data_IF_953902234035
#
_entry.id   IF_953902234035
#
_cell.length_a   1.000
_cell.length_b   1.000
_cell.length_c   1.000
_cell.angle_alpha   90.00
_cell.angle_beta   90.00
_cell.angle_gamma   90.00
#
_symmetry.space_group_name_H-M   'P 1'
#
loop_
_entity.id
_entity.type
_entity.pdbx_description
1 polymer ?
#
# COMPACT_ATOMS: atom_id res chain seq x y z
N UNK A 1 -10.81 6.52 -12.56
CA UNK A 1 -10.26 5.92 -11.36
C UNK A 1 -9.08 6.59 -10.59
N UNK A 2 -9.01 6.89 -9.27
CA UNK A 2 -7.53 7.25 -8.60
C UNK A 2 -7.15 5.86 -7.80
N UNK A 3 -5.45 5.48 -7.78
CA UNK A 3 -5.29 4.81 -7.01
C UNK A 3 -4.67 5.86 -5.87
N UNK A 4 -4.15 5.20 -4.81
CA UNK A 4 -3.70 6.35 -3.99
C UNK A 4 -2.73 5.49 -2.90
N UNK A 5 -1.78 6.09 -2.64
CA UNK A 5 -0.42 4.69 -1.93
C UNK A 5 -0.12 5.65 -0.73
N UNK A 6 -0.52 5.41 0.69
CA UNK A 6 0.22 6.06 1.70
C UNK A 6 0.78 5.62 2.11
N UNK A 7 1.75 5.91 2.75
CA UNK A 7 3.22 5.11 3.08
C UNK A 7 3.97 5.46 4.08
N UNK A 8 4.62 5.01 5.35
CA UNK A 8 4.95 5.88 6.45
C UNK A 8 6.74 5.57 5.98
N UNK A 9 7.67 6.38 6.24
CA UNK A 9 8.89 6.97 5.74
C UNK A 9 9.30 7.35 4.41
N UNK A 10 10.33 7.56 4.12
CA UNK A 10 10.95 8.05 3.02
C UNK A 10 11.73 7.00 2.32
N UNK A 11 11.70 6.81 1.04
CA UNK A 11 12.88 5.78 0.12
C UNK A 11 13.54 6.35 0.24
N UNK A 12 15.10 5.77 0.25
CA UNK A 12 16.28 6.22 0.64
C UNK A 12 17.16 5.57 -0.78
N UNK A 13 16.98 4.44 -1.23
CA UNK A 13 17.82 3.35 -2.08
C UNK A 13 17.44 3.61 -3.84
N UNK A 14 18.13 4.65 -3.82
CA UNK A 14 18.28 4.95 -5.49
C UNK A 14 17.11 3.88 -6.53
N UNK A 15 17.97 2.99 -6.63
CA UNK A 15 17.31 1.48 -6.87
C UNK A 15 15.66 1.73 -6.98
N UNK A 16 14.98 1.51 -5.94
CA UNK A 16 13.90 1.57 -5.26
C UNK A 16 13.22 3.42 -5.89
N UNK A 17 13.45 4.03 -5.82
CA UNK A 17 13.26 5.62 -6.45
C UNK A 17 12.69 4.92 -7.75
N UNK A 18 14.28 4.65 -8.77
CA UNK A 18 13.79 4.57 -9.87
C UNK A 18 12.51 3.34 -10.58
N UNK A 19 12.53 2.13 -9.60
CA UNK A 19 11.82 1.36 -9.93
C UNK A 19 10.50 1.66 -9.68
N UNK A 20 10.14 2.55 -8.49
CA UNK A 20 8.62 3.49 -8.36
C UNK A 20 8.30 4.42 -9.15
N UNK A 21 9.29 4.84 -9.73
CA UNK A 21 9.14 6.01 -10.88
C UNK A 21 8.81 5.36 -12.31
N UNK A 22 9.32 4.13 -12.53
CA UNK A 22 9.16 3.10 -13.99
C UNK A 22 7.58 2.69 -13.53
N UNK A 23 7.28 1.97 -12.53
CA UNK A 23 6.02 1.15 -12.73
C UNK A 23 4.46 2.86 -12.36
N UNK A 24 5.04 3.88 -12.01
CA UNK A 24 3.81 4.76 -11.71
C UNK A 24 4.05 5.22 -13.23
N UNK A 25 5.45 5.27 -14.22
CA UNK A 25 4.59 6.19 -15.62
C UNK A 25 4.38 4.95 -15.99
N UNK A 26 4.51 3.42 -15.88
CA UNK A 26 3.48 2.31 -16.39
C UNK A 26 2.31 2.39 -16.44
N UNK A 27 2.10 2.71 -15.32
CA UNK A 27 0.57 2.72 -14.67
C UNK A 27 -0.90 4.10 -15.59
N UNK A 28 0.26 5.19 -15.55
CA UNK A 28 -0.84 6.56 -15.75
C UNK A 28 -1.70 6.09 -17.07
N UNK A 29 -1.50 4.90 -18.15
CA UNK A 29 -2.47 5.30 -19.18
C UNK A 29 -3.71 4.39 -18.78
N UNK A 30 -3.30 3.72 -17.84
CA UNK A 30 -4.36 3.27 -17.10
C UNK A 30 -5.43 3.53 -16.04
N UNK A 31 -4.57 4.16 -15.08
CA UNK A 31 -5.21 5.18 -13.69
C UNK A 31 -4.12 6.15 -13.27
N UNK A 32 -5.34 7.39 -12.81
CA UNK A 32 -4.34 8.36 -11.83
C UNK A 32 -3.83 7.41 -10.95
N UNK A 33 -2.59 7.70 -10.16
CA UNK A 33 -2.07 6.84 -9.41
C UNK A 33 -0.72 8.04 -8.41
N UNK A 34 -1.11 7.86 -7.31
CA UNK A 34 0.00 9.12 -6.56
C UNK A 34 0.10 8.43 -5.25
N UNK A 35 2.13 8.42 -4.80
CA UNK A 35 1.87 7.52 -3.50
C UNK A 35 2.58 9.30 -2.70
N UNK A 36 1.95 9.08 -1.57
CA UNK A 36 2.65 10.24 -0.55
C UNK A 36 3.28 9.51 0.99
N UNK A 37 4.09 10.32 0.95
CA UNK A 37 5.24 9.31 2.13
C UNK A 37 5.02 10.16 3.16
N UNK A 38 4.35 9.51 4.40
CA UNK A 38 4.55 10.46 5.95
C UNK A 38 6.26 10.11 6.80
N UNK A 39 6.45 11.12 7.33
CA UNK A 39 7.79 10.67 7.95
C UNK A 39 7.43 9.51 8.95
N UNK A 40 8.71 8.62 9.45
CA UNK A 40 8.65 7.34 10.53
C UNK A 40 8.81 8.70 12.08
N UNK A 41 8.62 7.73 13.13
CA UNK A 41 8.86 8.10 14.15
C UNK A 41 9.73 7.58 14.10
N UNK A 42 10.87 8.10 15.01
CA UNK A 42 12.17 8.10 15.77
C UNK A 42 11.80 6.88 16.74
N UNK A 43 12.88 5.72 16.42
CA UNK A 43 12.99 4.63 17.71
C UNK A 43 14.19 4.60 18.08
N UNK A 44 14.08 4.01 19.21
CA UNK A 44 15.36 3.23 19.97
C UNK A 44 15.92 2.12 19.45
N UNK A 45 17.13 1.99 19.87
CA UNK A 45 18.06 0.29 19.38
C UNK A 45 17.03 -0.31 20.85
N UNK A 46 16.51 -1.96 20.38
CA UNK A 46 16.31 -2.66 20.65
C UNK A 46 14.70 -2.29 21.92
N UNK A 47 13.61 -1.23 20.98
CA UNK A 47 12.45 -0.77 21.70
C UNK A 47 11.65 -1.85 22.72
N UNK A 48 11.15 -1.11 23.77
CA UNK A 48 10.11 -2.08 24.35
C UNK A 48 9.00 -2.70 23.64
N UNK A 49 8.05 -2.81 24.10
CA UNK A 49 6.77 -3.32 23.52
C UNK A 49 5.87 -2.06 23.63
N UNK A 50 5.92 -1.42 24.64
CA UNK A 50 5.08 -0.52 24.65
C UNK A 50 5.67 0.79 23.51
N UNK A 51 7.18 0.96 23.77
CA UNK A 51 7.86 1.85 22.86
C UNK A 51 6.92 1.85 21.62
N UNK A 52 7.38 0.26 20.83
CA UNK A 52 6.88 0.15 19.63
C UNK A 52 4.94 0.36 19.40
N UNK A 53 4.67 -0.05 20.50
CA UNK A 53 3.13 0.54 20.10
C UNK A 53 2.87 2.37 20.01
N UNK A 54 3.87 2.82 20.33
CA UNK A 54 3.85 4.69 21.03
C UNK A 54 4.49 4.81 19.26
N UNK A 55 5.04 3.84 18.74
CA UNK A 55 5.67 4.27 17.42
C UNK A 55 4.95 4.25 16.42
N UNK A 56 3.90 3.17 16.51
CA UNK A 56 2.95 3.09 15.70
C UNK A 56 1.77 3.77 15.41
N UNK A 57 1.67 3.90 16.43
CA UNK A 57 0.52 5.01 17.60
C UNK A 57 0.27 6.70 16.66
N UNK A 58 1.90 6.97 16.85
CA UNK A 58 2.48 8.42 16.47
C UNK A 58 2.51 8.10 15.03
N UNK A 59 2.69 7.73 14.21
CA UNK A 59 2.86 7.06 12.69
C UNK A 59 1.64 7.02 12.00
N UNK A 60 0.73 6.16 13.03
CA UNK A 60 -0.41 6.23 12.73
C UNK A 60 -1.38 7.11 12.39
N UNK A 61 -1.34 7.83 13.65
CA UNK A 61 -2.23 9.00 13.50
C UNK A 61 -2.13 9.88 12.21
N UNK A 62 -1.05 10.57 11.69
CA UNK A 62 -0.46 11.35 10.86
C UNK A 62 -1.30 10.68 9.48
N UNK A 63 -1.19 9.46 9.16
CA UNK A 63 -2.09 8.56 7.90
C UNK A 63 -3.58 9.02 8.52
N UNK A 64 -4.11 8.89 9.55
CA UNK A 64 -5.62 8.71 9.89
C UNK A 64 -5.94 9.95 9.65
N UNK A 65 -5.39 10.89 10.01
CA UNK A 65 -5.63 12.49 9.93
C UNK A 65 -5.94 12.88 8.65
N UNK A 66 -5.05 12.46 7.54
CA UNK A 66 -5.29 12.46 6.13
C UNK A 66 -6.39 11.75 5.54
N UNK A 67 -6.96 10.58 5.89
CA UNK A 67 -7.90 9.92 5.57
C UNK A 67 -9.69 10.82 5.89
N UNK A 68 -9.88 10.45 4.47
CA UNK A 68 -11.54 10.89 4.32
C UNK A 68 -12.43 10.17 4.46
N UNK A 69 -13.82 10.44 5.33
CA UNK A 69 -14.72 9.41 5.85
C UNK A 69 -15.17 8.37 4.77
N UNK A 70 -15.04 9.03 3.45
CA UNK A 70 -15.56 8.39 2.22
C UNK A 70 -14.33 7.34 1.54
N UNK A 71 -12.86 7.64 1.87
CA UNK A 71 -11.93 6.76 1.31
C UNK A 71 -11.97 5.37 1.61
N UNK A 72 -11.60 4.68 0.48
CA UNK A 72 -11.78 3.18 0.68
C UNK A 72 -10.75 2.71 0.95
N UNK A 73 -10.05 2.35 2.24
CA UNK A 73 -8.95 1.94 2.56
C UNK A 73 -8.41 0.58 2.25
N UNK A 74 -7.67 0.05 1.93
CA UNK A 74 -6.57 -1.15 1.87
C UNK A 74 -5.61 -0.92 2.83
N UNK A 75 -5.68 -1.61 3.55
CA UNK A 75 -4.61 -2.57 4.40
C UNK A 75 -3.61 -3.63 3.74
N UNK A 76 -2.11 -2.82 3.72
CA UNK A 76 -1.33 -4.50 3.68
C UNK A 76 -0.98 -4.57 5.35
N UNK A 77 -1.13 -5.89 5.29
CA UNK A 77 -0.60 -6.57 6.76
C UNK A 77 -0.36 -7.82 6.54
N UNK A 78 0.06 -8.15 7.23
CA UNK A 78 1.16 -9.29 7.34
C UNK A 78 -0.36 -10.58 7.82
N UNK A 79 -0.43 -11.80 7.62
CA UNK A 79 -1.20 -12.83 8.25
C UNK A 79 -2.77 -12.65 7.83
N UNK A 80 -2.88 -11.51 6.28
CA UNK A 80 -4.43 -11.51 5.94
C UNK A 80 -4.46 -12.28 5.12
N UNK A 81 -5.54 -11.89 4.03
CA UNK A 81 -5.91 -12.72 2.81
C UNK A 81 -5.12 -12.26 1.76
N UNK A 82 -4.22 -13.54 1.22
CA UNK A 82 -3.51 -13.52 0.16
C UNK A 82 -4.41 -13.78 -1.16
N UNK A 83 -3.65 -13.00 -2.36
CA UNK A 83 -4.29 -13.13 -3.48
C UNK A 83 -2.99 -13.07 -4.65
N UNK A 84 -3.80 -14.48 -5.06
CA UNK A 84 -2.96 -14.16 -6.73
C UNK A 84 -2.87 -13.39 -7.48
N UNK A 85 -1.93 -13.22 -8.85
CA UNK A 85 -1.95 -11.87 -9.52
C UNK A 85 -3.33 -11.84 -10.23
N UNK A 86 -3.96 -12.67 -10.47
CA UNK A 86 -5.68 -12.78 -11.42
C UNK A 86 -6.07 -12.41 -10.36
N UNK A 87 -6.55 -12.85 -8.88
CA UNK A 87 -7.39 -12.65 -7.92
C UNK A 87 -7.30 -11.56 -7.45
N UNK A 88 -5.76 -10.44 -7.80
CA UNK A 88 -5.70 -9.56 -7.28
C UNK A 88 -5.79 -8.10 -7.89
N UNK A 89 -5.82 -8.83 -9.46
CA UNK A 89 -6.56 -7.72 -10.52
C UNK A 89 -8.27 -7.82 -10.45
N UNK A 90 -8.66 -8.77 -10.43
CA UNK A 90 -10.33 -8.77 -10.14
C UNK A 90 -10.34 -8.07 -8.60
N UNK A 91 -9.94 -7.92 -8.13
CA UNK A 91 -10.24 -7.50 -6.87
C UNK A 91 -10.20 -6.04 -7.27
N UNK A 92 -9.17 -5.54 -7.23
CA UNK A 92 -9.31 -3.90 -7.69
C UNK A 92 -10.35 -4.11 -9.03
N UNK A 93 -10.50 -4.23 -9.85
CA UNK A 93 -11.66 -4.06 -10.86
C UNK A 93 -12.72 -3.91 -9.94
N UNK A 94 -13.36 -5.51 -9.32
CA UNK A 94 -14.54 -5.43 -9.05
C UNK A 94 -15.06 -3.72 -7.96
N UNK A 95 -13.67 -3.51 -7.35
CA UNK A 95 -14.07 -1.81 -6.43
C UNK A 95 -13.80 -0.69 -7.51
N UNK A 96 -13.60 -0.57 -8.52
CA UNK A 96 -13.61 0.40 -9.46
C UNK A 96 -15.27 0.20 -9.96
N UNK A 97 -15.81 -1.41 -10.84
CA UNK A 97 -16.93 -1.27 -10.90
C UNK A 97 -18.02 -0.96 -9.91
N UNK A 98 -18.08 -1.09 -8.74
CA UNK A 98 -18.74 -0.73 -7.55
C UNK A 98 -19.13 0.69 -7.24
N UNK A 99 -18.24 1.95 -8.21
CA UNK A 99 -18.23 3.23 -8.11
C UNK A 99 -17.23 3.74 -7.49
N UNK A 100 -15.93 3.05 -6.71
CA UNK A 100 -15.22 3.64 -6.16
C UNK A 100 -14.29 4.23 -6.39
N UNK A 101 -14.74 5.54 -7.03
CA UNK A 101 -13.20 6.54 -7.61
C UNK A 101 -12.11 6.78 -7.28
N UNK A 102 -11.75 6.16 -5.91
CA UNK A 102 -10.40 6.52 -5.23
C UNK A 102 -10.69 5.38 -4.23
N UNK A 103 -9.05 4.14 -4.70
CA UNK A 103 -8.99 3.08 -3.90
C UNK A 103 -7.56 3.63 -3.21
N UNK A 104 -7.15 4.10 -1.87
CA UNK A 104 -5.93 4.28 -1.08
C UNK A 104 -5.76 3.16 -0.03
N UNK A 105 -4.23 2.59 -0.55
CA UNK A 105 -3.74 1.35 -0.28
C UNK A 105 -3.05 2.45 1.14
N UNK A 106 -2.72 2.04 2.65
CA UNK A 106 -1.77 2.14 3.29
C UNK A 106 -0.82 0.92 3.68
N UNK A 107 0.29 1.61 3.89
CA UNK A 107 1.50 1.11 4.34
C UNK A 107 2.21 1.35 5.37
N UNK A 108 2.43 0.57 6.59
CA UNK A 108 2.76 1.11 7.58
C UNK A 108 4.42 0.98 8.05
N UNK A 109 5.04 1.53 8.69
CA UNK A 109 6.69 1.40 9.04
C UNK A 109 6.71 0.32 9.21
N UNK A 110 8.20 0.24 9.92
CA UNK A 110 8.96 -0.84 9.97
C UNK A 110 8.29 -1.70 11.39
N UNK A 111 7.72 -1.29 11.92
CA UNK A 111 6.65 -1.90 13.01
C UNK A 111 5.32 -2.32 12.68
N UNK A 112 4.88 -2.11 11.51
CA UNK A 112 3.57 -1.94 10.95
C UNK A 112 2.72 -0.97 11.23
N UNK A 113 1.14 -1.53 11.04
CA UNK A 113 0.56 -0.54 11.12
C UNK A 113 -0.48 -0.28 12.51
N UNK A 114 -0.73 1.07 12.98
CA UNK A 114 -1.51 0.81 14.34
C UNK A 114 -3.14 0.23 14.55
N UNK A 115 -3.36 -0.05 15.27
CA UNK A 115 -4.50 -0.96 15.72
C UNK A 115 -5.73 -0.34 15.17
N UNK A 116 -5.62 1.26 15.54
CA UNK A 116 -6.55 2.58 14.90
C UNK A 116 -6.50 2.24 13.22
N UNK A 117 -5.66 2.24 12.43
CA UNK A 117 -5.62 2.17 10.76
C UNK A 117 -6.01 0.90 10.71
N UNK A 118 -5.83 0.12 11.26
CA UNK A 118 -6.47 -1.79 11.00
C UNK A 118 -8.05 -1.24 10.87
N UNK A 119 -8.12 -0.87 11.88
CA UNK A 119 -9.37 -0.82 12.32
C UNK A 119 -10.00 0.12 11.51
N UNK A 120 -9.94 1.27 11.15
CA UNK A 120 -10.28 2.38 10.04
C UNK A 120 -10.24 1.56 8.65
N UNK A 121 -9.41 0.51 8.39
CA UNK A 121 -9.45 -0.19 6.62
C UNK A 121 -10.31 -0.77 6.83
N UNK A 122 -11.18 -0.90 5.38
CA UNK A 122 -12.45 -1.22 4.61
C UNK A 122 -12.19 -2.51 4.42
N UNK A 123 -11.17 -2.87 4.05
CA UNK A 123 -10.65 -4.27 3.72
C UNK A 123 -9.05 -4.72 4.24
N UNK A 124 -8.37 -5.79 3.87
CA UNK A 124 -6.89 -5.93 4.75
C UNK A 124 -6.40 -6.93 3.57
N UNK A 125 -5.32 -7.01 3.29
CA UNK A 125 -4.93 -8.11 1.78
C UNK A 125 -3.36 -8.13 2.46
N UNK A 126 -3.15 -9.29 2.44
CA UNK A 126 -1.21 -9.31 2.40
C UNK A 126 -0.56 -10.08 1.29
N UNK A 127 0.70 -9.14 0.44
CA UNK A 127 1.40 -9.52 -0.46
C UNK A 127 1.40 -10.96 -0.17
N UNK A 128 2.08 -11.53 0.81
CA UNK A 128 3.30 -13.23 1.08
C UNK A 128 2.81 -12.97 2.04
N UNK A 129 2.96 -14.39 2.58
CA UNK A 129 3.32 -14.42 4.40
C UNK A 129 4.64 -14.38 4.49
N UNK A 130 5.63 -14.06 3.46
CA UNK A 130 6.76 -13.51 3.89
C UNK A 130 6.73 -11.93 4.17
N UNK A 131 7.55 -11.28 5.24
CA UNK A 131 7.84 -10.01 5.47
C UNK A 131 8.35 -9.54 4.07
N UNK A 132 8.61 -8.20 3.77
CA UNK A 132 9.08 -7.45 2.98
C UNK A 132 9.90 -6.20 3.72
N UNK A 133 10.57 -5.50 3.33
CA UNK A 133 11.41 -4.24 3.64
C UNK A 133 10.19 -3.57 3.21
N UNK A 134 10.18 -2.89 3.65
CA UNK A 134 8.33 -1.63 4.23
C UNK A 134 8.41 -0.76 2.98
N UNK A 135 10.29 -0.07 2.64
CA UNK A 135 9.96 0.53 1.56
C UNK A 135 10.14 -0.40 0.24
N UNK A 136 10.55 -1.80 0.28
CA UNK A 136 9.92 -2.20 -1.35
C UNK A 136 9.04 -3.19 -1.39
N UNK A 137 7.57 -2.83 -0.57
CA UNK A 137 6.26 -3.36 -0.60
C UNK A 137 5.95 -2.40 -1.48
N UNK A 138 6.51 -1.00 -1.47
CA UNK A 138 6.06 -0.09 -2.63
C UNK A 138 5.94 -0.63 -3.71
N UNK A 139 7.03 -0.52 -4.03
CA UNK A 139 7.33 -1.24 -5.52
C UNK A 139 6.93 -2.41 -5.78
N UNK A 140 6.71 -3.38 -5.15
CA UNK A 140 5.74 -4.92 -5.42
C UNK A 140 4.68 -4.74 -5.49
N UNK A 141 3.63 -3.55 -4.75
CA UNK A 141 2.71 -3.17 -4.79
C UNK A 141 2.21 -2.32 -6.25
N UNK A 142 3.56 -1.55 -6.73
CA UNK A 142 2.82 -0.64 -7.67
C UNK A 142 3.01 -1.93 -9.07
N UNK A 143 4.26 -2.96 -9.10
CA UNK A 143 4.39 -3.84 -9.99
C UNK A 143 2.82 -4.82 -10.24
N UNK A 144 2.56 -5.02 -9.02
CA UNK A 144 1.26 -6.04 -8.82
C UNK A 144 -0.23 -5.26 -9.71
N UNK A 145 -0.02 -4.21 -9.43
CA UNK A 145 -1.05 -2.91 -9.80
C UNK A 145 -1.34 -2.51 -11.51
N UNK A 146 -0.05 -2.22 -11.74
CA UNK A 146 0.44 -2.36 -13.06
C UNK A 146 -0.25 -3.38 -13.96
N UNK A 147 0.95 -4.81 -13.47
CA UNK A 147 0.11 -6.61 -13.68
C UNK A 147 -1.37 -6.60 -13.50
N UNK A 148 -2.06 -5.93 -12.72
CA UNK A 148 -3.82 -6.06 -12.75
C UNK A 148 -4.29 -5.51 -14.06
N UNK A 149 -3.80 -4.51 -14.20
CA UNK A 149 -4.38 -3.58 -15.62
C UNK A 149 -3.92 -4.39 -16.79
N UNK A 150 -2.67 -5.16 -16.68
CA UNK A 150 -2.55 -5.92 -17.92
C UNK A 150 -3.44 -7.02 -18.19
N UNK A 151 -3.60 -7.92 -17.22
CA UNK A 151 -4.72 -8.44 -17.09
C UNK A 151 -5.66 -7.92 -17.23
N UNK A 152 -6.23 -7.68 -16.91
CA UNK A 152 -7.91 -6.64 -17.14
C UNK A 152 -7.84 -6.87 -18.91
N UNK A 153 -7.00 -5.83 -19.24
CA UNK A 153 -6.98 -5.11 -20.58
C UNK A 153 -6.66 -6.48 -21.25
N UNK A 154 -6.36 -8.16 -20.93
CA UNK A 154 -5.62 -9.07 -22.21
C UNK A 154 -4.52 -8.39 -22.66
N UNK A 155 -3.59 -7.56 -22.05
CA UNK A 155 -2.17 -7.31 -22.86
C UNK A 155 -1.39 -8.18 -22.57
N UNK A 156 -0.50 -8.62 -23.11
CA UNK A 156 0.67 -9.40 -22.93
C UNK A 156 2.14 -8.26 -21.55
N UNK A 157 1.82 -9.36 -20.38
CA UNK A 157 2.83 -8.73 -19.49
C UNK A 157 2.46 -10.20 -18.17
N UNK A 158 1.47 -10.52 -18.00
CA UNK A 158 1.06 -11.78 -17.24
C UNK A 158 0.98 -13.03 -18.20
N UNK A 159 2.22 -14.05 -17.54
CA UNK A 159 2.47 -15.73 -18.10
C UNK A 159 1.69 -16.48 -17.38
#
# INVERSE_FOLDING_TARGET
>A
MKIRILAIGKIKENYLKEGIQEYLTRIKPYSQIEIIEFPDAPVKDNPSLSEIEKVKELEGKKLFNFLKNDDYVISLDLNKKELDSVEFSKYIMDKMVLGRSLITFIIGGSYGLSDELKKRANDSISLSKMTFLHQMTRLILLEQIYRGFKIYKNETYHK
#
